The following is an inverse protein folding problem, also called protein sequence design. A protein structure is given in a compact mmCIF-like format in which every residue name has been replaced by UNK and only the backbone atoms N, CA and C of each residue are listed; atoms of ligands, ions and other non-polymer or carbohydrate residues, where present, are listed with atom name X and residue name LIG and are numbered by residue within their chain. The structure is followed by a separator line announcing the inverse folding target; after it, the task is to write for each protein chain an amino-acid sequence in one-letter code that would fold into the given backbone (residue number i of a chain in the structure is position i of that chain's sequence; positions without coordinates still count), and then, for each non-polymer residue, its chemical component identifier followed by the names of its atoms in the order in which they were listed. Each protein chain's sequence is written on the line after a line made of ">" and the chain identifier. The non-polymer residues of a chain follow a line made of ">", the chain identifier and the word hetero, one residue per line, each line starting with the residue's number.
data_IF_935157957226
#
_entry.id   IF_935157957226
#
_cell.length_a   1.000
_cell.length_b   1.000
_cell.length_c   1.000
_cell.angle_alpha   90.00
_cell.angle_beta   90.00
_cell.angle_gamma   90.00
#
_symmetry.space_group_name_H-M   'P 1'
#
loop_
_entity.id
_entity.type
_entity.pdbx_description
1 polymer ?
#
# COMPACT_ATOMS: atom_id res chain seq x y z
N UNK A 1 -2.66 1.47 -22.14
CA UNK A 1 -1.74 0.53 -21.07
C UNK A 1 -2.02 -1.31 -21.39
N UNK A 2 -3.10 -1.57 -21.23
CA UNK A 2 -3.69 -2.73 -21.05
C UNK A 2 -4.47 -3.28 -22.16
N UNK A 3 -4.51 -2.60 -23.77
CA UNK A 3 -5.06 -3.52 -24.60
C UNK A 3 -6.26 -4.20 -24.78
N UNK A 4 -7.02 -3.57 -23.50
CA UNK A 4 -8.36 -3.48 -23.41
C UNK A 4 -9.22 -2.56 -23.31
N UNK A 5 -10.63 -2.18 -22.80
CA UNK A 5 -10.85 -1.14 -22.37
C UNK A 5 -12.03 -1.70 -21.31
N UNK A 6 -12.20 -3.26 -21.37
CA UNK A 6 -12.97 -4.01 -20.12
C UNK A 6 -12.06 -4.21 -19.00
N UNK A 7 -12.35 -3.55 -17.84
CA UNK A 7 -11.40 -3.64 -16.47
C UNK A 7 -11.08 -4.97 -16.19
N UNK A 8 -12.53 -5.70 -16.52
CA UNK A 8 -12.51 -6.94 -15.82
C UNK A 8 -10.95 -7.83 -16.56
N UNK A 9 -10.94 -7.70 -17.83
CA UNK A 9 -9.91 -8.51 -18.59
C UNK A 9 -8.35 -7.90 -17.72
N UNK A 10 -8.39 -6.79 -17.75
CA UNK A 10 -7.25 -5.98 -17.40
C UNK A 10 -6.52 -6.38 -15.80
N UNK A 11 -7.78 -6.61 -15.44
CA UNK A 11 -7.13 -7.05 -14.19
C UNK A 11 -6.84 -8.64 -14.12
N UNK A 12 -7.42 -9.30 -14.95
CA UNK A 12 -7.10 -10.83 -15.23
C UNK A 12 -5.54 -10.83 -15.37
N UNK A 13 -5.26 -9.70 -16.75
CA UNK A 13 -4.39 -10.26 -17.09
C UNK A 13 -2.96 -9.39 -16.35
N UNK A 14 -3.17 -8.47 -15.04
CA UNK A 14 -2.28 -8.31 -14.28
C UNK A 14 -2.34 -8.87 -13.38
N UNK A 15 -3.12 -9.77 -13.13
CA UNK A 15 -3.15 -10.84 -11.84
C UNK A 15 -2.47 -12.18 -12.35
N UNK A 16 -2.47 -12.30 -13.63
CA UNK A 16 -1.66 -13.37 -14.33
C UNK A 16 0.09 -13.12 -14.32
N UNK A 17 0.07 -12.09 -14.69
CA UNK A 17 1.61 -11.40 -15.10
C UNK A 17 2.02 -11.11 -13.67
N UNK A 18 1.56 -11.10 -12.37
CA UNK A 18 2.32 -11.02 -11.15
C UNK A 18 2.61 -12.05 -10.45
N UNK A 19 1.30 -13.40 -10.79
CA UNK A 19 1.96 -14.90 -10.59
C UNK A 19 2.59 -15.59 -11.32
N UNK A 20 3.02 -14.91 -12.29
CA UNK A 20 3.93 -15.69 -13.25
C UNK A 20 5.38 -14.87 -13.06
N UNK A 21 5.67 -14.08 -12.86
CA UNK A 21 6.68 -13.22 -12.79
C UNK A 21 7.13 -12.50 -11.55
N UNK A 22 6.41 -12.38 -10.39
CA UNK A 22 6.33 -12.24 -9.13
C UNK A 22 6.73 -10.60 -9.55
N UNK A 23 7.94 -10.02 -8.19
CA UNK A 23 8.39 -8.82 -8.47
C UNK A 23 8.77 -7.76 -9.59
N UNK A 24 8.76 -8.67 -11.16
CA UNK A 24 9.48 -8.16 -11.61
C UNK A 24 8.04 -7.71 -12.51
N UNK A 25 6.94 -8.07 -12.17
CA UNK A 25 5.70 -7.62 -12.97
C UNK A 25 5.03 -6.28 -11.71
N UNK A 26 5.45 -6.24 -10.89
CA UNK A 26 5.13 -5.15 -9.89
C UNK A 26 5.86 -3.87 -10.21
N UNK A 27 7.55 -3.88 -10.23
CA UNK A 27 8.25 -2.95 -10.58
C UNK A 27 7.85 -2.58 -12.47
N UNK A 28 7.31 -3.09 -13.04
CA UNK A 28 7.08 -3.11 -15.08
C UNK A 28 5.91 -2.20 -14.70
N UNK A 29 4.82 -2.84 -13.86
CA UNK A 29 3.87 -1.90 -13.56
C UNK A 29 3.54 -0.70 -12.55
N UNK A 30 4.58 -0.50 -11.70
CA UNK A 30 4.58 0.25 -10.95
C UNK A 30 5.61 1.76 -12.15
N UNK A 31 6.28 1.26 -12.80
CA UNK A 31 6.61 2.32 -13.69
C UNK A 31 5.85 2.66 -14.88
N UNK A 32 4.88 1.91 -15.45
CA UNK A 32 4.11 1.90 -16.65
C UNK A 32 2.73 2.24 -15.98
N UNK A 33 2.68 2.58 -14.68
CA UNK A 33 1.48 2.83 -13.93
C UNK A 33 1.47 4.28 -13.29
N UNK A 34 2.64 4.33 -12.29
CA UNK A 34 2.83 5.30 -11.83
C UNK A 34 3.94 6.40 -12.37
N UNK A 35 4.90 6.15 -13.26
CA UNK A 35 5.61 6.87 -13.88
C UNK A 35 6.77 6.58 -12.76
N UNK A 36 7.33 6.04 -12.04
CA UNK A 36 8.26 5.53 -10.82
C UNK A 36 9.38 4.29 -11.12
N UNK A 37 10.32 4.54 -11.14
CA UNK A 37 11.39 3.07 -11.59
C UNK A 37 11.51 2.83 -10.25
N UNK A 38 11.03 1.79 -9.33
CA UNK A 38 11.47 1.50 -8.15
C UNK A 38 12.80 0.82 -8.23
N UNK A 39 13.41 1.16 -6.95
CA UNK A 39 14.21 -0.27 -6.31
C UNK A 39 14.48 -0.96 -5.38
N UNK A 40 13.26 -1.05 -4.70
CA UNK A 40 13.00 -1.65 -4.08
C UNK A 40 11.35 -1.76 -3.36
N UNK A 41 10.85 -2.97 -3.18
CA UNK A 41 9.21 -2.84 -2.65
C UNK A 41 8.83 -2.20 -1.55
N UNK A 42 9.77 -2.90 -0.69
CA UNK A 42 9.91 -2.37 0.86
C UNK A 42 10.36 -0.67 0.91
N UNK A 43 9.66 -0.34 1.77
CA UNK A 43 9.67 0.81 2.40
C UNK A 43 10.62 0.62 3.44
N UNK A 44 11.60 1.27 2.91
CA UNK A 44 13.20 1.14 4.56
C UNK A 44 12.73 1.80 6.19
N UNK A 45 13.03 1.22 7.06
CA UNK A 45 12.84 1.61 8.50
C UNK A 45 12.67 2.93 8.76
N UNK A 46 14.37 3.39 8.26
CA UNK A 46 14.63 4.82 9.14
C UNK A 46 13.98 5.54 8.00
N UNK A 47 13.13 5.30 6.67
CA UNK A 47 12.35 6.26 5.63
C UNK A 47 11.10 6.60 6.69
N UNK A 48 10.21 5.16 7.33
CA UNK A 48 9.21 5.28 7.83
C UNK A 48 9.57 6.70 9.15
N UNK A 49 10.64 6.21 9.51
CA UNK A 49 10.73 7.16 11.09
C UNK A 49 11.35 8.01 10.72
N UNK A 50 12.05 9.06 9.77
CA UNK A 50 11.96 10.35 9.38
C UNK A 50 10.73 11.00 8.64
N UNK A 51 9.78 10.47 8.13
CA UNK A 51 8.30 10.41 7.57
C UNK A 51 7.53 10.92 8.78
N UNK A 52 8.00 10.01 10.13
CA UNK A 52 6.97 9.92 11.13
C UNK A 52 7.33 11.72 12.18
N UNK A 53 8.69 11.50 11.87
CA UNK A 53 9.19 12.91 12.67
C UNK A 53 8.51 13.93 11.69
N UNK A 54 8.70 14.06 10.55
CA UNK A 54 8.41 15.62 9.38
C UNK A 54 6.53 15.96 9.89
N UNK A 55 5.87 14.80 10.52
CA UNK A 55 4.43 15.14 10.35
C UNK A 55 4.32 15.80 11.75
N UNK A 56 3.20 16.45 11.62
CA UNK A 56 3.11 17.70 12.93
C UNK A 56 2.30 17.22 13.66
N UNK A 57 2.53 17.58 15.29
CA UNK A 57 2.36 16.46 16.66
C UNK A 57 1.08 16.31 16.85
N UNK A 58 0.14 17.46 16.44
CA UNK A 58 -0.99 17.70 16.77
C UNK A 58 -1.75 16.54 15.65
N UNK A 59 -1.13 16.46 14.29
CA UNK A 59 -1.90 15.25 13.77
C UNK A 59 -1.93 14.14 13.80
N UNK A 60 -0.38 13.85 14.08
CA UNK A 60 0.15 12.26 15.00
C UNK A 60 -0.70 11.86 16.02
N UNK A 61 -0.79 13.10 17.25
CA UNK A 61 -1.62 12.88 18.49
C UNK A 61 -3.25 12.40 18.27
N UNK A 62 -4.02 13.52 16.97
CA UNK A 62 -5.15 12.99 16.77
C UNK A 62 -5.06 11.34 15.82
N UNK A 63 -4.08 11.08 15.11
CA UNK A 63 -4.19 9.85 14.61
C UNK A 63 -4.22 8.77 15.51
N UNK A 64 -3.56 8.80 16.64
CA UNK A 64 -2.84 7.48 17.47
C UNK A 64 -4.35 7.49 18.68
N UNK A 65 -4.95 8.88 18.74
CA UNK A 65 -6.39 8.88 19.61
C UNK A 65 -7.56 8.02 18.68
N UNK A 66 -7.43 8.44 17.48
CA UNK A 66 -8.56 7.26 16.63
C UNK A 66 -8.53 6.03 16.55
N UNK A 67 -6.90 5.68 16.61
CA UNK A 67 -6.35 4.26 16.22
C UNK A 67 -6.84 3.98 18.03
N UNK A 68 -6.26 4.42 18.73
CA UNK A 68 -7.06 3.58 20.16
C UNK A 68 -8.31 3.69 20.07
N UNK A 69 -9.12 4.16 19.69
CA UNK A 69 -10.67 4.30 19.81
C UNK A 69 -11.42 3.36 18.94
N UNK A 70 -10.59 2.64 18.17
CA UNK A 70 -10.91 2.48 16.76
C UNK A 70 -10.25 0.25 17.23
N UNK A 71 -9.47 0.37 17.85
CA UNK A 71 -8.63 -0.40 18.91
C UNK A 71 -9.58 -1.13 19.85
N UNK A 72 -10.10 -0.31 20.38
CA UNK A 72 -10.92 -0.54 21.68
C UNK A 72 -11.99 -1.02 21.44
N UNK A 73 -12.57 -0.50 20.25
CA UNK A 73 -14.12 -0.71 20.06
C UNK A 73 -14.22 -2.13 18.97
N UNK A 74 -13.09 -2.51 18.67
CA UNK A 74 -12.89 -3.65 17.55
C UNK A 74 -12.19 -4.99 19.22
N UNK A 75 -11.68 -4.41 19.94
CA UNK A 75 -11.06 -5.64 21.04
C UNK A 75 -12.37 -6.19 21.57
N UNK A 76 -13.43 -5.04 22.14
CA UNK A 76 -14.41 -5.46 22.40
C UNK A 76 -15.57 -6.10 21.65
N UNK A 77 -15.32 -6.63 20.27
CA UNK A 77 -15.97 -7.34 19.38
C UNK A 77 -15.50 -8.48 19.26
N UNK A 78 -14.79 -9.22 19.84
CA UNK A 78 -13.53 -10.05 19.59
C UNK A 78 -15.04 -11.46 20.61
N UNK A 79 -15.46 -12.09 19.84
CA UNK A 79 -16.65 -13.09 20.40
C UNK A 79 -15.85 -14.14 21.58
N UNK A 80 -16.26 -14.38 22.20
CA UNK A 80 -15.38 -15.27 23.69
C UNK A 80 -15.12 -16.75 23.24
#
# INVERSE_FOLDING_TARGET
>A
MFGTDDPEQAVRQIVSEVRNRGNAALLDYTLRIDGIKLTSLEVGKQQIANAYQEVDRELVSALKLAAERIHSFHTAQKDN
#
